data_IF_026996183041
#
_entry.id   IF_026996183041
#
_cell.length_a   1.000
_cell.length_b   1.000
_cell.length_c   1.000
_cell.angle_alpha   90.00
_cell.angle_beta   90.00
_cell.angle_gamma   90.00
#
_symmetry.space_group_name_H-M   'P 1'
#
loop_
_entity.id
_entity.type
_entity.pdbx_description
1 polymer ?
#
# COMPACT_ATOMS: atom_id res chain seq x y z
N UNK A 1 -3.83 15.39 16.55
CA UNK A 1 -2.28 15.29 15.95
C UNK A 1 -2.68 14.58 14.81
N UNK A 2 -1.59 14.64 13.77
CA UNK A 2 -1.59 14.88 12.61
C UNK A 2 -1.83 13.35 11.96
N UNK A 3 -2.45 12.79 11.00
CA UNK A 3 -2.11 11.39 10.00
C UNK A 3 -0.49 11.37 9.83
N UNK A 4 0.40 10.48 10.02
CA UNK A 4 1.78 9.84 9.20
C UNK A 4 1.31 9.15 7.99
N UNK A 5 1.51 9.94 7.33
CA UNK A 5 1.88 9.56 5.34
C UNK A 5 3.28 9.36 5.41
N UNK A 6 3.85 8.22 5.19
CA UNK A 6 5.29 7.68 4.29
C UNK A 6 5.35 7.44 3.72
N UNK A 7 6.18 7.77 2.57
CA UNK A 7 6.71 7.37 1.55
C UNK A 7 7.45 6.72 1.40
N UNK A 8 8.02 5.27 0.70
CA UNK A 8 8.90 4.51 0.73
C UNK A 8 9.12 4.10 -0.90
N UNK A 9 10.16 3.46 -1.40
CA UNK A 9 10.82 2.76 -2.43
C UNK A 9 11.45 1.79 -2.23
N UNK A 10 10.77 0.30 -2.83
CA UNK A 10 11.54 -0.96 -2.24
C UNK A 10 11.34 -1.40 -0.97
N UNK A 11 11.06 -3.00 -1.27
CA UNK A 11 11.63 -3.83 -0.16
C UNK A 11 12.15 -3.71 1.15
N UNK A 12 13.15 -2.79 1.70
CA UNK A 12 14.29 -2.46 2.61
C UNK A 12 13.82 -1.16 3.24
N UNK A 13 13.84 0.18 2.19
CA UNK A 13 12.94 1.11 2.84
C UNK A 13 11.25 0.90 3.51
N UNK A 14 10.73 -0.29 2.81
CA UNK A 14 9.34 -0.54 3.58
C UNK A 14 9.52 -1.05 4.72
N UNK A 15 10.42 -2.44 5.29
CA UNK A 15 10.92 -3.32 6.15
C UNK A 15 11.39 -2.05 7.57
N UNK A 16 12.40 -0.82 6.76
CA UNK A 16 12.60 -0.10 7.67
C UNK A 16 11.38 0.94 8.22
N UNK A 17 10.34 1.36 7.80
CA UNK A 17 9.80 2.43 8.03
C UNK A 17 8.51 1.74 9.11
N UNK A 18 8.12 -0.01 8.57
CA UNK A 18 7.38 -0.66 9.43
C UNK A 18 8.19 -0.86 11.09
N UNK A 19 9.13 -1.14 10.55
CA UNK A 19 10.42 -1.32 11.97
C UNK A 19 10.31 0.19 13.04
N UNK A 20 10.45 0.84 12.13
CA UNK A 20 10.90 2.26 13.18
C UNK A 20 9.13 2.55 13.81
N UNK A 21 7.87 1.72 13.44
CA UNK A 21 6.59 2.45 13.82
C UNK A 21 5.95 0.98 14.24
N UNK A 22 7.12 0.09 15.02
CA UNK A 22 6.22 -1.01 15.79
C UNK A 22 5.49 -0.14 17.36
N UNK A 23 4.14 -1.51 17.26
CA UNK A 23 2.82 -1.06 18.16
C UNK A 23 2.03 -0.23 17.38
N UNK A 24 2.29 0.61 16.29
CA UNK A 24 1.18 1.39 15.49
C UNK A 24 0.43 0.88 14.41
N UNK A 25 -0.62 0.52 14.23
CA UNK A 25 -1.43 0.13 13.45
C UNK A 25 -0.90 0.58 11.72
N UNK A 26 -0.74 0.04 10.91
CA UNK A 26 -0.09 -0.41 9.71
C UNK A 26 -1.36 -0.25 8.57
N UNK A 27 -1.66 0.67 7.67
CA UNK A 27 -1.99 0.50 6.42
C UNK A 27 -1.13 0.69 5.22
N UNK A 28 -0.61 -0.31 4.59
CA UNK A 28 0.44 -0.48 3.10
C UNK A 28 -0.28 -0.36 2.16
N UNK A 29 0.05 0.59 1.22
CA UNK A 29 -0.77 0.76 0.01
C UNK A 29 0.59 0.27 -1.14
N UNK A 30 0.26 -0.56 -1.32
CA UNK A 30 1.77 -1.07 -2.73
C UNK A 30 1.32 -0.73 -4.28
N UNK A 31 2.09 -0.10 -4.40
CA UNK A 31 2.00 0.68 -5.81
C UNK A 31 3.51 0.47 -6.83
N UNK A 32 3.17 0.20 -8.20
CA UNK A 32 3.55 0.48 -9.31
C UNK A 32 4.55 1.73 -9.33
N UNK A 33 6.20 1.82 -9.67
CA UNK A 33 7.19 2.92 -9.38
C UNK A 33 6.16 3.55 -10.47
N UNK A 34 6.09 5.20 -9.77
CA UNK A 34 5.86 6.63 -10.87
C UNK A 34 7.07 6.41 -11.74
N UNK A 35 6.31 6.92 -13.03
CA UNK A 35 7.24 8.22 -13.95
C UNK A 35 7.72 9.32 -13.21
N UNK A 36 8.48 10.00 -14.19
CA UNK A 36 8.46 11.84 -14.46
C UNK A 36 7.25 12.35 -14.31
N UNK A 37 6.29 11.73 -14.66
CA UNK A 37 4.81 12.78 -14.36
C UNK A 37 3.97 11.67 -13.13
N UNK A 38 5.09 11.51 -12.45
CA UNK A 38 3.94 10.83 -11.25
C UNK A 38 2.78 9.59 -11.77
N UNK A 39 3.07 8.96 -12.42
CA UNK A 39 2.29 8.31 -13.16
C UNK A 39 2.87 6.66 -13.06
N UNK A 40 2.16 6.12 -12.26
CA UNK A 40 2.40 4.65 -12.11
C UNK A 40 2.68 3.34 -13.55
N UNK A 41 3.73 3.25 -13.74
CA UNK A 41 3.11 2.03 -15.04
C UNK A 41 2.18 1.02 -14.67
N UNK A 42 1.38 0.94 -13.49
CA UNK A 42 0.32 -0.04 -13.60
C UNK A 42 -0.87 0.56 -14.06
N UNK A 43 -2.02 0.55 -14.94
CA UNK A 43 -2.89 1.05 -14.79
C UNK A 43 -4.14 1.38 -13.58
N UNK A 44 -3.86 -0.06 -12.93
CA UNK A 44 -4.38 -0.25 -11.95
C UNK A 44 -4.51 0.37 -10.82
N UNK A 45 -2.76 0.60 -10.81
CA UNK A 45 -2.60 1.31 -9.39
C UNK A 45 -3.06 2.94 -9.82
N UNK A 46 -2.76 3.52 -10.68
CA UNK A 46 -3.45 5.02 -11.35
C UNK A 46 -4.98 5.11 -11.27
N UNK A 47 -5.76 4.13 -11.43
CA UNK A 47 -7.23 4.08 -11.05
C UNK A 47 -7.48 3.81 -9.53
N UNK A 48 -6.72 3.18 -8.62
CA UNK A 48 -6.72 3.12 -7.49
C UNK A 48 -6.31 3.90 -6.33
N UNK A 49 -5.33 4.42 -7.05
CA UNK A 49 -4.70 5.63 -5.56
C UNK A 49 -5.69 7.10 -5.59
N UNK A 50 -6.41 7.54 -6.50
CA UNK A 50 -7.29 8.40 -5.69
C UNK A 50 -8.55 8.05 -5.23
N UNK A 51 -8.70 6.59 -5.06
CA UNK A 51 -9.97 6.03 -4.49
C UNK A 51 -9.26 5.59 -3.12
N UNK A 52 -8.07 5.32 -2.94
CA UNK A 52 -7.79 4.90 -1.54
C UNK A 52 -7.06 5.97 -0.45
N UNK A 53 -6.76 7.20 -1.83
CA UNK A 53 -6.25 8.48 -1.04
C UNK A 53 -7.77 9.65 -0.84
N UNK A 54 -8.71 9.41 -1.17
CA UNK A 54 -10.14 9.94 -0.67
C UNK A 54 -10.55 9.20 0.41
N UNK A 55 -10.38 7.91 0.92
CA UNK A 55 -10.51 7.85 2.35
C UNK A 55 -9.38 7.70 3.30
N UNK A 56 -8.40 7.91 3.48
CA UNK A 56 -7.41 7.94 4.34
C UNK A 56 -7.89 9.26 5.08
N UNK A 57 -9.19 9.80 5.02
CA UNK A 57 -9.53 10.59 6.54
C UNK A 57 -9.88 9.82 7.35
N UNK A 58 -10.77 8.60 7.28
CA UNK A 58 -11.37 7.58 8.07
C UNK A 58 -10.12 6.54 8.21
N UNK A 59 -9.02 6.76 8.27
CA UNK A 59 -7.95 5.89 8.80
C UNK A 59 -7.73 6.19 10.45
N UNK A 60 -7.63 5.07 11.47
CA UNK A 60 -7.59 5.37 12.62
C UNK A 60 -6.86 6.42 13.54
N UNK A 61 -7.26 7.05 14.84
CA UNK A 61 -6.32 8.06 15.22
C UNK A 61 -4.81 7.38 15.03
N UNK A 62 -3.57 7.71 15.46
CA UNK A 62 -2.48 6.97 15.68
C UNK A 62 -2.19 6.24 14.77
N UNK A 63 -2.86 5.63 13.38
CA UNK A 63 -2.25 5.02 12.30
C UNK A 63 -1.33 5.25 11.35
N UNK A 64 -0.68 4.76 11.11
CA UNK A 64 0.38 5.12 9.60
C UNK A 64 -0.20 4.74 8.68
N UNK A 65 -0.38 5.42 7.43
CA UNK A 65 -0.27 5.47 6.14
C UNK A 65 0.96 4.99 4.95
N UNK A 66 1.39 4.04 4.76
CA UNK A 66 2.53 3.46 3.88
C UNK A 66 1.99 3.73 2.65
N UNK A 67 2.37 4.44 1.83
CA UNK A 67 3.08 4.55 -0.10
C UNK A 67 3.86 3.59 -0.23
N UNK A 68 4.20 2.39 -0.38
CA UNK A 68 5.30 1.93 -1.18
C UNK A 68 5.53 1.64 -3.02
N UNK A 69 6.07 2.20 -3.52
CA UNK A 69 6.66 1.88 -4.11
C UNK A 69 7.32 0.48 -4.56
N UNK A 70 6.82 -0.56 -5.51
CA UNK A 70 7.45 -1.75 -5.03
C UNK A 70 8.84 -1.98 -6.38
N UNK A 71 9.03 -0.98 -7.33
CA UNK A 71 10.20 -0.91 -8.10
C UNK A 71 9.58 -0.95 -9.89
N UNK A 72 10.15 -1.21 -10.34
CA UNK A 72 9.95 -1.49 -11.94
C UNK A 72 9.12 -2.34 -12.38
N UNK A 73 8.32 -2.30 -13.31
CA UNK A 73 7.49 -3.75 -13.82
C UNK A 73 8.40 -4.75 -14.22
N UNK A 74 9.32 -5.05 -14.50
CA UNK A 74 10.76 -6.12 -14.53
C UNK A 74 10.61 -6.79 -13.22
N UNK A 75 11.06 -5.72 -11.79
CA UNK A 75 11.27 -6.46 -10.45
C UNK A 75 9.56 -6.81 -10.46
N UNK A 76 8.60 -6.36 -10.70
CA UNK A 76 7.46 -6.56 -9.76
C UNK A 76 7.01 -8.18 -10.73
N UNK A 77 7.41 -8.47 -11.67
CA UNK A 77 7.55 -9.52 -12.61
C UNK A 77 7.94 -10.98 -12.01
N UNK A 78 9.40 -10.50 -11.76
CA UNK A 78 9.91 -11.93 -11.06
C UNK A 78 8.73 -12.09 -9.92
N UNK A 79 8.95 -13.98 -9.70
CA UNK A 79 7.82 -14.48 -8.91
C UNK A 79 8.93 -14.51 -7.41
N UNK A 80 9.74 -13.90 -7.70
CA UNK A 80 11.19 -14.32 -6.54
C UNK A 80 11.61 -13.44 -5.75
N UNK A 81 10.70 -12.00 -5.74
CA UNK A 81 10.80 -10.58 -5.67
C UNK A 81 10.55 -10.83 -4.33
N UNK A 82 10.85 -10.01 -3.13
CA UNK A 82 10.69 -9.76 -1.84
C UNK A 82 9.42 -9.91 -1.12
N UNK A 83 8.88 -9.11 -2.27
CA UNK A 83 7.51 -8.21 -1.84
C UNK A 83 6.68 -9.66 -1.73
N UNK A 84 6.50 -10.51 -3.05
CA UNK A 84 5.70 -11.86 -3.44
C UNK A 84 5.95 -12.93 -2.59
N UNK A 85 7.28 -12.98 -2.48
CA UNK A 85 8.43 -14.34 -1.33
C UNK A 85 7.66 -13.91 0.16
N UNK A 86 8.08 -12.50 0.77
CA UNK A 86 7.82 -12.73 2.07
C UNK A 86 6.42 -11.88 2.56
N UNK A 87 6.11 -10.82 1.49
CA UNK A 87 4.34 -10.79 2.22
C UNK A 87 3.01 -11.94 1.56
N UNK A 88 3.72 -11.90 0.63
CA UNK A 88 2.69 -12.74 -0.50
C UNK A 88 1.65 -11.79 -1.06
N UNK A 89 1.84 -10.74 -1.35
CA UNK A 89 1.36 -10.29 -2.29
C UNK A 89 1.33 -10.74 -3.97
N UNK A 90 -0.05 -10.70 -4.39
CA UNK A 90 -0.52 -11.27 -6.11
C UNK A 90 -0.15 -10.56 -6.87
N UNK A 91 -0.42 -8.98 -6.53
CA UNK A 91 -0.99 -8.19 -7.43
C UNK A 91 -0.92 -6.86 -7.23
N UNK A 92 -0.53 -5.48 -8.06
CA UNK A 92 -0.44 -4.08 -7.75
C UNK A 92 -1.90 -3.42 -8.73
N UNK A 93 -2.87 -2.88 -7.62
CA UNK A 93 -2.09 -2.04 -6.14
C UNK A 93 -2.73 -3.03 -5.71
N UNK A 94 -1.73 -3.13 -3.93
CA UNK A 94 -2.65 -3.62 -3.36
C UNK A 94 -3.00 -3.04 -1.79
N UNK A 95 -3.75 -2.73 -0.71
CA UNK A 95 -3.51 -2.16 0.42
C UNK A 95 -3.92 -3.23 1.12
N UNK A 96 -2.84 -3.66 1.99
CA UNK A 96 -2.42 -4.57 3.56
C UNK A 96 -2.78 -3.34 4.80
N UNK A 97 -3.12 -4.57 5.99
CA UNK A 97 -3.08 -3.83 7.43
C UNK A 97 -2.07 -4.52 7.65
N UNK A 98 -1.05 -3.93 8.24
CA UNK A 98 0.07 -5.04 8.19
C UNK A 98 -0.08 -5.74 9.89
N UNK A 99 0.25 -7.02 9.71
CA UNK A 99 0.10 -8.05 10.47
C UNK A 99 -1.11 -8.56 10.85
N UNK A 100 -1.91 -8.36 10.10
CA UNK A 100 -3.45 -8.95 9.25
C UNK A 100 -3.56 -9.81 8.46
N UNK A 101 -4.54 -10.64 7.89
CA UNK A 101 -4.47 -10.86 6.97
C UNK A 101 -5.64 -10.28 5.64
N UNK A 102 -6.01 -9.01 6.19
CA UNK A 102 -6.96 -8.45 5.85
C UNK A 102 -6.50 -7.61 4.72
N UNK A 103 -6.46 -7.86 3.20
CA UNK A 103 -5.97 -7.03 2.10
C UNK A 103 -7.13 -6.98 1.25
N UNK A 104 -6.89 -5.43 0.20
CA UNK A 104 -7.88 -5.55 -1.08
C UNK A 104 -6.59 -5.58 -1.65
N UNK A 105 -7.31 -5.98 -3.23
CA UNK A 105 -6.05 -6.47 -4.19
C UNK A 105 -6.84 -5.97 -5.63
N UNK A 106 -6.37 -5.66 -6.04
CA UNK A 106 -6.44 -4.47 -7.42
C UNK A 106 -7.96 -3.97 -7.57
N UNK A 107 -8.75 -4.71 -8.01
CA UNK A 107 -10.35 -4.02 -8.07
C UNK A 107 -10.61 -3.93 -7.28
N UNK A 108 -10.44 -4.56 -5.49
CA UNK A 108 -10.98 -4.16 -4.29
C UNK A 108 -10.25 -2.68 -4.00
N UNK A 109 -9.31 -2.22 -4.62
CA UNK A 109 -8.64 -1.13 -4.05
C UNK A 109 -9.61 -0.02 -5.05
N UNK A 110 -10.46 -0.40 -5.85
CA UNK A 110 -11.16 0.66 -6.69
C UNK A 110 -12.60 1.20 -6.37
N UNK A 111 -13.10 0.47 -4.69
CA UNK A 111 -13.76 0.56 -4.17
C UNK A 111 -13.91 1.15 -3.03
N UNK A 112 -14.64 2.49 -3.08
CA UNK A 112 -14.13 3.70 -1.78
C UNK A 112 -14.90 2.90 -0.33
N UNK A 113 -16.00 1.52 -0.69
CA UNK A 113 -16.72 1.59 0.37
C UNK A 113 -15.74 -0.01 0.74
N UNK A 114 -15.15 -1.22 0.23
CA UNK A 114 -14.01 -1.54 0.96
C UNK A 114 -13.17 -0.85 1.51
N UNK A 115 -12.23 0.01 0.82
CA UNK A 115 -11.51 0.86 1.33
C UNK A 115 -12.11 1.53 2.87
N UNK A 116 -12.80 2.26 2.81
CA UNK A 116 -13.23 2.75 3.88
C UNK A 116 -13.52 1.35 4.98
N UNK A 117 -14.02 0.16 5.17
CA UNK A 117 -14.27 -0.43 5.51
C UNK A 117 -12.61 -1.36 6.01
N UNK A 118 -11.97 -1.31 5.15
CA UNK A 118 -10.61 -1.99 5.51
C UNK A 118 -9.76 -0.89 6.45
N UNK A 119 -10.20 0.45 6.42
CA UNK A 119 -9.27 1.70 7.49
C UNK A 119 -10.64 1.67 8.98
N UNK A 120 -11.35 1.35 9.13
CA UNK A 120 -12.59 1.43 10.51
C UNK A 120 -12.57 0.50 11.23
N UNK A 121 -12.77 -1.17 10.20
CA UNK A 121 -13.28 -2.47 11.17
C UNK A 121 -11.80 -2.63 12.03
N UNK A 122 -11.84 -2.92 12.69
CA UNK A 122 -11.02 -3.78 13.61
C UNK A 122 -10.88 -5.07 13.59
#
# INVERSE_FOLDING_TARGET
>A
MGKLEVNVHGYDEFNTAVSDRKGKDIFAYFSGDKDANGKSWCPDCVKAEPVVRGELRHLPEGSVFIYCQVGDRPYWKDPYNEFKKTLKLSAVPTLLRYGTPQKLVEDECFRSDLVRMMFTED
#
